data_IF_966480506423
#
_entry.id   IF_966480506423
#
_cell.length_a   1.000
_cell.length_b   1.000
_cell.length_c   1.000
_cell.angle_alpha   90.00
_cell.angle_beta   90.00
_cell.angle_gamma   90.00
#
_symmetry.space_group_name_H-M   'P 1'
#
loop_
_entity.id
_entity.type
_entity.pdbx_description
1 polymer ?
#
# COMPACT_ATOMS: atom_id res chain seq x y z
N UNK A 1 -35.96 7.70 63.03
CA UNK A 1 -35.20 7.00 63.17
C UNK A 1 -35.67 6.68 61.12
N UNK A 2 -35.02 7.32 60.10
CA UNK A 2 -33.95 6.88 59.61
C UNK A 2 -33.81 6.23 58.04
N UNK A 3 -33.38 6.87 57.33
CA UNK A 3 -33.67 6.65 55.84
C UNK A 3 -33.28 5.11 55.06
N UNK A 4 -33.68 4.55 54.35
CA UNK A 4 -32.96 3.68 53.32
C UNK A 4 -33.40 4.01 52.25
N UNK A 5 -32.92 5.01 51.38
CA UNK A 5 -32.40 5.04 49.83
C UNK A 5 -31.99 4.04 49.57
N UNK A 6 -31.97 2.94 48.30
CA UNK A 6 -31.38 2.36 47.47
C UNK A 6 -32.15 2.36 46.21
N UNK A 7 -32.34 3.33 45.23
CA UNK A 7 -31.52 3.90 44.38
C UNK A 7 -29.77 3.31 44.32
N UNK A 8 -29.75 2.97 43.61
CA UNK A 8 -28.31 2.09 43.31
C UNK A 8 -28.23 0.98 42.14
N UNK A 9 -29.18 1.72 41.01
CA UNK A 9 -28.23 1.40 39.56
C UNK A 9 -27.22 2.36 39.43
N UNK A 10 -25.96 1.61 39.60
CA UNK A 10 -24.42 2.47 39.48
C UNK A 10 -24.31 2.74 38.05
N UNK A 11 -24.10 4.18 37.61
CA UNK A 11 -23.76 4.28 36.52
C UNK A 11 -22.65 4.24 36.13
N UNK A 12 -21.99 2.81 36.33
CA UNK A 12 -20.59 2.33 35.73
C UNK A 12 -20.60 1.15 35.10
N UNK A 13 -21.47 1.09 34.64
CA UNK A 13 -21.61 -0.72 33.95
C UNK A 13 -21.55 0.03 32.35
N UNK A 14 -20.46 0.68 32.07
CA UNK A 14 -19.90 0.79 30.48
C UNK A 14 -20.59 -0.29 29.71
N UNK A 15 -21.63 0.07 29.03
CA UNK A 15 -22.40 -0.70 27.98
C UNK A 15 -21.43 -1.32 27.16
N UNK A 16 -20.96 -2.80 27.45
CA UNK A 16 -19.83 -3.34 27.02
C UNK A 16 -20.59 -3.41 24.95
N UNK A 17 -21.42 -3.59 24.83
CA UNK A 17 -21.63 -2.70 23.28
C UNK A 17 -20.97 -1.64 22.79
N UNK A 18 -21.12 -0.58 23.54
CA UNK A 18 -20.39 0.81 23.38
C UNK A 18 -18.65 0.50 23.06
N UNK A 19 -18.33 -0.17 23.87
CA UNK A 19 -17.20 -0.51 23.85
C UNK A 19 -16.71 -1.45 22.79
N UNK A 20 -17.28 -2.55 21.95
CA UNK A 20 -17.44 -3.24 21.51
C UNK A 20 -17.55 -1.81 19.96
N UNK A 21 -18.18 -1.32 19.83
CA UNK A 21 -18.65 -0.26 18.62
C UNK A 21 -17.52 0.67 18.76
N UNK A 22 -16.86 1.07 19.83
CA UNK A 22 -16.14 2.19 19.64
C UNK A 22 -14.18 1.59 19.16
N UNK A 23 -14.10 -0.13 20.13
CA UNK A 23 -12.88 -0.86 19.61
C UNK A 23 -13.45 -1.03 17.76
N UNK A 24 -14.33 -1.28 17.42
CA UNK A 24 -14.46 -1.56 15.81
C UNK A 24 -14.42 -0.40 15.15
N UNK A 25 -14.91 0.68 15.58
CA UNK A 25 -14.67 1.42 14.65
C UNK A 25 -13.48 2.45 14.82
N UNK A 26 -12.35 2.08 15.33
CA UNK A 26 -11.12 2.67 15.82
C UNK A 26 -10.25 1.63 14.79
N UNK A 27 -10.59 0.06 14.75
CA UNK A 27 -9.91 -0.70 13.91
C UNK A 27 -10.27 -0.57 12.48
N UNK A 28 -11.27 0.02 12.35
CA UNK A 28 -12.00 0.37 10.59
C UNK A 28 -11.08 1.21 10.32
N UNK A 29 -11.42 2.55 11.07
CA UNK A 29 -10.61 3.55 10.60
C UNK A 29 -8.33 2.95 10.49
N UNK A 30 -8.03 3.06 11.42
CA UNK A 30 -6.94 2.58 11.37
C UNK A 30 -6.44 1.28 10.34
N UNK A 31 -7.38 0.95 9.75
CA UNK A 31 -7.18 -0.06 8.30
C UNK A 31 -7.42 0.84 7.46
N UNK A 32 -8.42 2.08 7.35
CA UNK A 32 -9.08 2.54 6.48
C UNK A 32 -7.73 3.16 5.96
N UNK A 33 -6.62 3.43 6.88
CA UNK A 33 -5.74 5.13 6.96
C UNK A 33 -5.31 3.97 6.16
N UNK A 34 -3.99 3.02 6.63
CA UNK A 34 -2.90 2.00 6.40
C UNK A 34 -3.79 1.59 4.89
N UNK A 35 -4.66 1.21 4.45
CA UNK A 35 -5.38 0.96 3.11
C UNK A 35 -4.60 2.47 2.16
N UNK A 36 -5.11 4.01 2.67
CA UNK A 36 -5.35 4.85 1.88
C UNK A 36 -3.74 5.41 1.39
N UNK A 37 -2.96 5.17 2.45
CA UNK A 37 -1.50 5.07 2.27
C UNK A 37 -1.12 4.14 1.44
N UNK A 38 -1.26 3.23 0.98
CA UNK A 38 -0.72 2.10 0.62
C UNK A 38 -1.55 2.67 -1.09
N UNK A 39 -2.57 2.69 -1.32
CA UNK A 39 -2.81 3.04 -2.57
C UNK A 39 -2.45 4.17 -3.10
N UNK A 40 -2.24 5.44 -2.07
CA UNK A 40 -1.23 6.65 -2.50
C UNK A 40 0.31 6.14 -3.14
N UNK A 41 0.98 5.33 -2.61
CA UNK A 41 2.42 4.36 -2.61
C UNK A 41 1.87 4.18 -3.68
N UNK A 42 1.32 2.86 -4.27
CA UNK A 42 1.57 2.43 -5.59
C UNK A 42 0.88 3.48 -6.47
N UNK A 43 -0.08 4.16 -6.55
CA UNK A 43 -0.71 5.18 -7.48
C UNK A 43 0.53 6.23 -7.71
N UNK A 44 1.39 6.41 -7.00
CA UNK A 44 2.56 7.25 -7.32
C UNK A 44 4.17 5.98 -7.82
N UNK A 45 4.31 5.00 -7.75
CA UNK A 45 4.93 4.34 -8.68
C UNK A 45 4.57 3.61 -9.74
N UNK A 46 3.15 3.43 -9.82
CA UNK A 46 2.85 3.37 -11.12
C UNK A 46 3.08 4.57 -12.05
N UNK A 47 2.69 5.81 -11.95
CA UNK A 47 2.69 7.20 -12.32
C UNK A 47 4.69 6.80 -12.88
N UNK A 48 5.26 7.07 -11.62
CA UNK A 48 6.83 6.64 -12.25
C UNK A 48 7.32 5.84 -12.81
N UNK A 49 6.74 4.81 -12.99
CA UNK A 49 7.25 3.37 -13.38
C UNK A 49 6.57 3.63 -15.00
N UNK A 50 5.41 4.61 -15.48
CA UNK A 50 4.99 4.70 -17.21
C UNK A 50 6.09 5.39 -17.17
N UNK A 51 6.30 6.67 -16.54
CA UNK A 51 6.87 8.04 -17.19
C UNK A 51 8.46 7.67 -17.66
N UNK A 52 9.23 6.68 -16.86
CA UNK A 52 10.48 6.07 -17.31
C UNK A 52 10.20 5.62 -17.95
N UNK A 53 8.82 4.38 -18.80
CA UNK A 53 8.99 3.59 -20.00
C UNK A 53 8.60 4.39 -20.69
N UNK A 54 7.61 5.74 -20.83
CA UNK A 54 7.65 6.37 -21.99
C UNK A 54 9.11 7.13 -21.95
N UNK A 55 9.85 7.43 -20.98
CA UNK A 55 11.18 8.18 -21.72
C UNK A 55 12.78 6.85 -22.25
N UNK A 56 12.00 5.87 -21.80
CA UNK A 56 12.50 4.67 -22.62
C UNK A 56 12.61 4.69 -23.83
N UNK A 57 11.21 4.52 -24.15
CA UNK A 57 10.60 4.47 -25.70
C UNK A 57 10.86 5.47 -26.97
N UNK A 58 11.07 6.87 -25.81
CA UNK A 58 11.71 7.91 -26.65
C UNK A 58 13.12 8.05 -26.91
N UNK A 59 13.99 7.39 -26.15
CA UNK A 59 15.15 7.14 -26.22
C UNK A 59 15.48 5.76 -27.56
N UNK A 60 14.79 4.79 -27.73
CA UNK A 60 14.95 4.13 -28.15
C UNK A 60 14.52 5.22 -30.28
N UNK A 61 13.46 5.53 -30.02
CA UNK A 61 13.23 5.99 -31.58
C UNK A 61 14.40 7.25 -31.78
N UNK A 62 15.15 7.54 -30.53
CA UNK A 62 15.70 8.29 -30.84
C UNK A 62 17.29 7.42 -31.50
N UNK A 63 17.32 6.63 -30.51
CA UNK A 63 18.61 5.81 -31.00
C UNK A 63 18.23 5.14 -32.55
N UNK A 64 17.32 4.45 -32.63
CA UNK A 64 16.93 3.99 -34.20
C UNK A 64 16.67 4.68 -35.59
N UNK A 65 16.87 6.07 -35.04
CA UNK A 65 17.18 7.21 -36.12
C UNK A 65 18.85 7.32 -36.49
N UNK A 66 18.96 6.61 -35.92
CA UNK A 66 21.19 6.96 -35.78
C UNK A 66 21.35 5.24 -36.34
N UNK A 67 20.32 4.52 -36.27
CA UNK A 67 21.44 3.35 -36.34
C UNK A 67 21.45 2.92 -38.38
N UNK A 68 22.72 2.37 -38.61
CA UNK A 68 23.20 2.67 -39.90
C UNK A 68 23.06 1.22 -40.46
N UNK A 69 22.91 -0.10 -39.23
CA UNK A 69 22.84 -1.23 -40.31
C UNK A 69 21.77 -2.22 -38.78
N UNK A 70 21.82 -3.51 -39.76
CA UNK A 70 20.74 -4.39 -38.76
C UNK A 70 22.13 -4.69 -37.19
N UNK A 71 22.58 -4.87 -37.21
CA UNK A 71 23.49 -5.60 -35.91
C UNK A 71 23.36 -4.69 -35.02
N UNK A 72 23.67 -3.05 -35.30
CA UNK A 72 22.99 -1.74 -34.65
C UNK A 72 21.93 -1.66 -34.28
N UNK A 73 20.63 -2.16 -34.88
CA UNK A 73 19.53 -2.67 -34.76
C UNK A 73 18.79 -3.62 -33.83
N UNK A 74 19.63 -4.69 -33.98
CA UNK A 74 19.59 -6.05 -32.89
C UNK A 74 20.30 -5.84 -31.96
N UNK A 75 21.28 -4.96 -31.37
CA UNK A 75 21.75 -4.69 -30.32
C UNK A 75 20.82 -4.07 -29.33
N UNK A 76 20.54 -3.07 -30.15
CA UNK A 76 19.60 -1.64 -29.43
C UNK A 76 18.05 -2.73 -29.17
N UNK A 77 17.87 -3.14 -29.95
CA UNK A 77 16.55 -4.28 -29.38
C UNK A 77 16.84 -4.64 -28.24
N UNK A 78 18.01 -5.76 -28.29
CA UNK A 78 18.25 -6.36 -27.62
C UNK A 78 18.44 -5.99 -25.88
N UNK A 79 19.50 -4.06 -25.76
CA UNK A 79 19.27 -3.74 -24.60
C UNK A 79 17.56 -3.06 -24.33
N UNK A 80 17.33 -2.84 -25.17
CA UNK A 80 15.57 -2.29 -24.84
C UNK A 80 14.71 -2.96 -24.14
N UNK A 81 14.89 -4.29 -24.87
CA UNK A 81 14.29 -5.77 -24.00
C UNK A 81 14.90 -6.22 -22.57
N UNK A 82 15.96 -5.92 -22.66
CA UNK A 82 16.67 -6.47 -20.90
C UNK A 82 15.98 -5.07 -20.38
N UNK A 83 16.24 -4.11 -20.67
CA UNK A 83 15.84 -2.68 -20.01
C UNK A 83 14.67 -2.86 -19.49
N UNK A 84 13.20 -3.32 -20.15
CA UNK A 84 12.38 -3.28 -19.57
C UNK A 84 12.05 -4.52 -19.06
N UNK A 85 12.64 -5.57 -18.82
CA UNK A 85 12.87 -6.97 -18.20
C UNK A 85 13.20 -6.80 -16.36
N UNK A 86 14.43 -5.67 -16.37
CA UNK A 86 14.99 -4.90 -15.19
C UNK A 86 13.61 -4.24 -14.46
N UNK A 87 13.14 -3.04 -15.49
CA UNK A 87 12.25 -1.92 -15.07
C UNK A 87 11.14 -3.12 -14.20
N UNK A 88 10.46 -4.06 -15.11
CA UNK A 88 9.57 -4.70 -14.92
C UNK A 88 9.37 -5.51 -13.38
N UNK A 89 10.64 -6.09 -13.21
CA UNK A 89 11.03 -7.08 -12.25
C UNK A 89 11.37 -5.95 -10.80
N UNK A 90 12.28 -5.17 -11.13
CA UNK A 90 11.95 -3.86 -10.24
C UNK A 90 10.70 -3.33 -9.06
N UNK A 91 9.52 -3.05 -10.13
CA UNK A 91 8.42 -2.54 -10.16
C UNK A 91 7.97 -3.70 -9.37
N UNK A 92 8.17 -4.71 -9.12
CA UNK A 92 7.35 -5.97 -9.55
C UNK A 92 7.51 -6.20 -7.90
N UNK A 93 8.93 -5.65 -7.19
CA UNK A 93 9.43 -6.29 -6.15
C UNK A 93 8.51 -4.88 -5.34
N UNK A 94 8.30 -3.69 -5.80
CA UNK A 94 7.80 -2.81 -4.90
C UNK A 94 6.44 -2.89 -4.54
N UNK A 95 5.45 -3.29 -5.41
CA UNK A 95 4.33 -3.62 -5.11
C UNK A 95 3.92 -5.28 -4.05
N UNK A 96 5.09 -5.87 -4.43
CA UNK A 96 5.15 -7.17 -3.13
C UNK A 96 5.78 -6.55 -1.93
N UNK A 97 6.08 -5.43 -1.70
CA UNK A 97 6.64 -4.43 -0.32
C UNK A 97 5.79 -4.00 -0.17
N UNK A 98 4.94 -3.04 -0.96
CA UNK A 98 3.64 -2.38 -0.49
C UNK A 98 2.62 -3.53 0.44
N UNK A 99 2.26 -4.34 -0.55
CA UNK A 99 1.25 -5.21 0.01
C UNK A 99 1.55 -6.04 1.32
N UNK A 100 2.94 -6.43 1.51
CA UNK A 100 3.83 -7.01 3.00
C UNK A 100 3.70 -6.08 3.90
N UNK A 101 3.23 -4.86 3.41
CA UNK A 101 3.52 -4.01 4.52
C UNK A 101 2.26 -3.42 5.21
N UNK A 102 1.14 -3.81 4.21
CA UNK A 102 -0.46 -3.93 4.54
C UNK A 102 -0.78 -5.06 5.37
N UNK A 103 -0.11 -6.22 5.10
CA UNK A 103 -0.64 -7.42 5.75
C UNK A 103 0.30 -7.08 7.03
N UNK A 104 1.82 -7.07 7.29
CA UNK A 104 1.96 -6.56 8.66
C UNK A 104 1.55 -5.29 9.65
N UNK A 105 0.81 -4.12 8.83
CA UNK A 105 0.09 -3.55 9.57
C UNK A 105 -1.16 -4.07 10.24
N UNK A 106 -1.64 -4.47 9.09
CA UNK A 106 -3.09 -5.42 9.94
C UNK A 106 -3.18 -6.27 10.97
N UNK A 107 -1.71 -7.34 10.74
CA UNK A 107 -1.34 -8.15 11.91
C UNK A 107 -1.01 -7.23 13.00
N UNK A 108 -0.24 -6.38 12.85
CA UNK A 108 -0.03 -5.21 14.42
C UNK A 108 -1.22 -4.76 14.81
N UNK A 109 -2.75 -4.48 13.90
CA UNK A 109 -3.55 -4.23 14.40
C UNK A 109 -4.20 -4.63 14.70
N UNK A 110 -4.54 -6.13 14.61
CA UNK A 110 -5.07 -7.38 15.47
C UNK A 110 -4.49 -7.53 16.63
N UNK A 111 -2.83 -7.40 16.72
CA UNK A 111 -2.35 -8.10 18.42
C UNK A 111 -2.52 -6.74 18.92
N UNK A 112 -2.74 -5.48 18.96
CA UNK A 112 -3.11 -4.57 19.84
C UNK A 112 -4.18 -4.37 20.60
N UNK A 113 -5.18 -5.32 19.56
CA UNK A 113 -6.82 -5.36 20.18
C UNK A 113 -6.62 -6.45 21.19
N UNK A 114 -5.66 -7.60 20.98
CA UNK A 114 -6.16 -8.94 21.84
C UNK A 114 -4.95 -9.02 23.34
N UNK A 115 -4.49 -7.31 23.02
CA UNK A 115 -4.01 -7.38 24.52
C UNK A 115 -4.31 -6.22 25.29
N UNK A 116 -5.33 -5.61 25.53
CA UNK A 116 -6.05 -4.90 25.98
C UNK A 116 -7.43 -5.15 26.72
#
# INVERSE_FOLDING_TARGET
MSAKRQSGASPGDANPFAKLQDAGFGDFMGMSQSWMEAMSRMSAEFVDFIGERLKEDAKLQQELRNCRDLGELQALQIRFTQRAIEQYQAESGKLLEISTSLFEKADETAKKETAN
#
